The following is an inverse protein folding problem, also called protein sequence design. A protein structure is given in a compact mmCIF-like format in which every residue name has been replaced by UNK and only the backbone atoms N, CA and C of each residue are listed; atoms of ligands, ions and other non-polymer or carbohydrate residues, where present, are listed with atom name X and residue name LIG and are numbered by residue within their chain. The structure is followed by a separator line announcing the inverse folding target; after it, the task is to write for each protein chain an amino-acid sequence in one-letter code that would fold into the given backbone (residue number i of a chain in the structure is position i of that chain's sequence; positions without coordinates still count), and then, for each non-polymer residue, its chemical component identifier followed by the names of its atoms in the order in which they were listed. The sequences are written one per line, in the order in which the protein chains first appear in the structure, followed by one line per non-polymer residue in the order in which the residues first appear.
data_IF_535060225452
#
_entry.id   IF_535060225452
#
_cell.length_a   1.000
_cell.length_b   1.000
_cell.length_c   1.000
_cell.angle_alpha   90.00
_cell.angle_beta   90.00
_cell.angle_gamma   90.00
#
_symmetry.space_group_name_H-M   'P 1'
#
loop_
_entity.id
_entity.type
_entity.pdbx_description
1 polymer ?
#
# COMPACT_ATOMS: atom_id res chain seq x y z
N UNK A 1 25.06 -26.79 9.34
CA UNK A 1 23.76 -26.61 8.48
C UNK A 1 24.68 -25.52 7.67
N UNK A 2 24.53 -25.94 6.24
CA UNK A 2 25.14 -25.31 5.15
C UNK A 2 23.85 -24.10 4.59
N UNK A 3 23.77 -23.23 5.00
CA UNK A 3 22.80 -21.83 5.06
C UNK A 3 21.77 -21.76 3.34
N UNK A 4 20.80 -22.20 2.95
CA UNK A 4 20.46 -22.07 1.72
C UNK A 4 21.01 -21.06 1.24
N UNK A 5 21.65 -21.39 0.00
CA UNK A 5 22.39 -20.49 -0.83
C UNK A 5 21.05 -19.69 -1.61
N UNK A 6 20.70 -18.21 -0.52
CA UNK A 6 19.77 -17.55 -1.31
C UNK A 6 19.90 -16.92 -3.19
N UNK A 7 19.16 -17.87 -3.81
CA UNK A 7 19.28 -17.99 -5.13
C UNK A 7 18.23 -16.37 -5.67
N UNK A 8 18.53 -15.81 -6.14
CA UNK A 8 17.58 -14.53 -7.26
C UNK A 8 16.32 -15.29 -7.95
N UNK A 9 14.83 -14.98 -7.00
CA UNK A 9 14.01 -15.75 -8.38
C UNK A 9 13.23 -14.54 -9.09
N UNK A 10 13.32 -13.52 -8.97
CA UNK A 10 13.05 -12.31 -9.73
C UNK A 10 13.69 -11.09 -9.45
N UNK A 11 13.14 -10.02 -10.94
CA UNK A 11 13.46 -8.59 -10.56
C UNK A 11 12.42 -8.19 -10.69
N UNK A 12 11.85 -7.54 -9.89
CA UNK A 12 10.66 -6.29 -9.89
C UNK A 12 10.79 -5.46 -10.50
N UNK A 13 10.95 -4.70 -11.39
CA UNK A 13 10.61 -3.36 -12.10
C UNK A 13 9.53 -2.19 -11.51
N UNK A 14 9.98 -1.30 -10.42
CA UNK A 14 8.92 -0.79 -9.80
C UNK A 14 9.18 0.77 -9.70
N UNK A 15 8.68 1.43 -9.33
CA UNK A 15 8.38 3.13 -9.19
C UNK A 15 7.81 3.12 -7.38
N UNK A 16 9.25 4.31 -7.19
CA UNK A 16 8.53 4.64 -5.81
C UNK A 16 7.61 6.03 -6.14
N UNK A 17 6.64 5.34 -4.92
CA UNK A 17 4.91 5.79 -4.92
C UNK A 17 5.08 7.35 -4.49
N UNK A 18 6.55 7.95 -3.57
CA UNK A 18 6.22 8.57 -2.73
C UNK A 18 7.15 9.97 -3.95
N UNK A 19 8.22 9.46 -4.44
CA UNK A 19 9.49 10.76 -5.35
C UNK A 19 9.55 9.94 -6.94
N UNK A 20 8.87 9.10 -7.22
CA UNK A 20 8.90 9.02 -8.60
C UNK A 20 10.36 8.02 -9.24
N UNK A 21 11.02 7.64 -7.81
CA UNK A 21 12.03 7.20 -8.47
C UNK A 21 11.82 5.63 -8.93
N UNK A 22 12.46 5.14 -9.86
CA UNK A 22 12.94 3.99 -10.33
C UNK A 22 13.32 3.14 -9.61
N UNK A 23 13.12 1.63 -9.44
CA UNK A 23 13.60 0.72 -8.34
C UNK A 23 13.68 -0.67 -9.04
N UNK A 24 14.67 -1.42 -8.68
CA UNK A 24 14.88 -2.82 -8.81
C UNK A 24 14.26 -3.72 -7.59
N UNK A 25 13.33 -4.24 -7.57
CA UNK A 25 13.29 -5.15 -6.12
C UNK A 25 13.36 -6.54 -6.56
N UNK A 26 14.74 -6.91 -5.81
CA UNK A 26 15.30 -8.51 -6.16
C UNK A 26 14.58 -9.25 -5.06
N UNK A 27 13.88 -10.61 -5.43
CA UNK A 27 12.82 -11.27 -4.74
C UNK A 27 13.65 -12.59 -4.85
N UNK A 28 13.52 -13.30 -3.78
CA UNK A 28 14.45 -14.62 -3.55
C UNK A 28 13.32 -16.05 -3.29
N UNK A 29 14.27 -16.95 -3.48
CA UNK A 29 13.27 -18.06 -2.54
C UNK A 29 12.60 -18.44 -2.12
N UNK A 30 13.12 -18.08 -1.04
CA UNK A 30 13.05 -18.25 0.20
C UNK A 30 12.20 -17.01 0.90
N UNK A 31 11.19 -16.15 0.14
CA UNK A 31 10.01 -15.25 0.02
C UNK A 31 9.97 -13.87 0.41
N UNK A 32 11.70 -13.68 0.69
CA UNK A 32 12.01 -12.39 1.49
C UNK A 32 12.32 -11.45 0.11
N UNK A 33 12.72 -10.30 -0.05
CA UNK A 33 12.99 -9.50 -0.97
C UNK A 33 13.73 -8.21 -0.76
N UNK A 34 14.86 -7.73 -1.70
CA UNK A 34 15.43 -6.21 -0.89
C UNK A 34 15.08 -5.43 -2.11
N UNK A 35 15.51 -4.00 -2.10
CA UNK A 35 15.44 -3.06 -3.04
C UNK A 35 14.61 -1.91 -3.07
N UNK A 36 13.80 -2.13 -2.08
CA UNK A 36 12.16 -1.46 -1.72
C UNK A 36 11.22 -1.64 -0.90
N UNK A 37 10.52 -1.07 -0.57
CA UNK A 37 9.77 -1.32 0.85
C UNK A 37 8.13 -1.41 0.35
N UNK A 38 7.65 -2.55 0.37
CA UNK A 38 6.36 -2.69 -0.14
C UNK A 38 5.15 -2.16 1.68
N UNK A 39 4.47 -1.05 1.16
CA UNK A 39 3.29 -0.32 1.93
C UNK A 39 1.90 -0.85 1.58
N UNK A 40 1.69 -1.59 1.07
CA UNK A 40 0.07 -1.42 0.47
C UNK A 40 -0.06 -1.66 -0.81
N UNK A 41 -1.32 -2.17 -1.00
CA UNK A 41 -2.17 -2.07 -2.48
C UNK A 41 -3.34 -1.66 -2.30
N UNK A 42 -3.36 -0.59 -3.42
CA UNK A 42 -4.66 -0.12 -3.57
C UNK A 42 -5.47 -0.79 -4.52
N UNK A 43 -6.52 -0.82 -4.05
CA UNK A 43 -7.90 -1.38 -5.46
C UNK A 43 -7.83 -0.20 -6.18
N UNK A 44 -8.03 -1.34 -7.44
CA UNK A 44 -8.51 -0.40 -8.70
C UNK A 44 -9.57 -0.91 -9.17
N UNK A 45 -10.85 0.24 -9.38
CA UNK A 45 -12.06 0.33 -9.38
C UNK A 45 -12.55 0.36 -11.37
N UNK A 46 -13.57 -0.34 -11.79
CA UNK A 46 -13.74 0.48 -13.03
C UNK A 46 -14.91 1.21 -12.61
N UNK A 47 -15.24 1.99 -13.25
CA UNK A 47 -15.80 3.28 -13.48
C UNK A 47 -17.65 2.91 -13.63
N UNK A 48 -17.59 1.61 -14.01
CA UNK A 48 -19.54 1.36 -13.89
C UNK A 48 -19.38 0.73 -12.85
N UNK A 49 -18.29 -0.33 -11.69
CA UNK A 49 -18.30 -0.94 -10.55
C UNK A 49 -18.38 0.30 -9.81
N UNK A 50 -17.73 1.61 -9.76
CA UNK A 50 -17.80 2.68 -9.14
C UNK A 50 -19.22 3.01 -8.89
N UNK A 51 -19.75 3.44 -9.94
CA UNK A 51 -21.01 4.26 -10.65
C UNK A 51 -22.14 2.97 -9.62
N UNK A 52 -22.22 2.03 -9.53
CA UNK A 52 -23.09 0.90 -8.97
C UNK A 52 -23.07 1.14 -7.40
N UNK A 53 -21.89 1.56 -6.80
CA UNK A 53 -21.81 1.53 -5.42
C UNK A 53 -22.63 2.97 -4.91
N UNK A 54 -22.26 3.85 -6.22
CA UNK A 54 -22.70 5.46 -5.81
C UNK A 54 -24.36 5.04 -5.97
N UNK A 55 -24.73 4.47 -6.93
CA UNK A 55 -26.14 4.10 -6.96
C UNK A 55 -27.02 4.01 -5.85
N UNK A 56 -25.98 3.03 -5.44
CA UNK A 56 -26.72 2.49 -4.43
C UNK A 56 -26.80 2.93 -2.76
N UNK A 57 -25.92 3.92 -3.00
CA UNK A 57 -25.79 4.91 -1.48
C UNK A 57 -25.43 4.37 -0.79
N UNK A 58 -25.21 5.27 0.65
CA UNK A 58 -24.65 4.98 2.00
C UNK A 58 -25.66 4.56 2.91
N UNK A 59 -25.20 4.26 4.05
CA UNK A 59 -26.15 4.28 5.33
C UNK A 59 -24.89 4.99 6.32
N UNK A 60 -25.80 5.49 7.32
CA UNK A 60 -24.64 5.79 8.47
C UNK A 60 -24.38 4.90 9.78
N UNK A 61 -23.52 4.47 9.77
CA UNK A 61 -22.23 3.80 10.70
C UNK A 61 -21.61 4.48 11.80
N UNK A 62 -22.03 3.77 13.02
CA UNK A 62 -21.22 4.39 14.10
C UNK A 62 -19.91 3.95 14.37
N UNK A 63 -18.69 4.40 13.99
CA UNK A 63 -17.21 4.22 14.40
C UNK A 63 -16.99 5.16 15.51
N UNK A 64 -17.01 3.97 16.83
CA UNK A 64 -16.44 4.83 18.05
C UNK A 64 -17.46 5.94 18.38
N UNK A 65 -17.57 7.07 18.51
CA UNK A 65 -18.10 8.93 18.76
C UNK A 65 -18.61 9.05 17.66
N UNK A 66 -17.94 8.62 16.75
CA UNK A 66 -18.72 9.31 15.37
C UNK A 66 -19.85 8.79 14.54
N UNK A 67 -20.32 9.47 13.72
CA UNK A 67 -21.62 8.97 12.90
C UNK A 67 -21.04 9.13 11.35
N UNK A 68 -20.32 8.04 10.22
CA UNK A 68 -19.61 7.71 9.25
C UNK A 68 -20.88 7.70 8.33
N UNK A 69 -20.86 8.00 6.88
CA UNK A 69 -21.23 7.82 6.12
C UNK A 69 -20.73 6.30 5.12
N UNK A 70 -20.90 4.96 4.94
CA UNK A 70 -20.30 3.75 4.33
C UNK A 70 -21.27 3.57 3.40
N UNK A 71 -20.34 3.22 2.43
CA UNK A 71 -21.22 2.58 0.80
C UNK A 71 -22.51 1.73 1.64
N UNK A 72 -23.67 1.45 0.95
CA UNK A 72 -24.12 0.27 1.07
C UNK A 72 -23.15 -0.86 0.55
N UNK A 73 -23.22 -0.53 -0.62
CA UNK A 73 -22.24 -1.60 -1.93
C UNK A 73 -20.88 -1.14 -1.95
N UNK A 74 -19.62 -2.18 -1.68
CA UNK A 74 -18.39 -2.00 -2.21
C UNK A 74 -18.22 -2.21 -3.75
N UNK A 75 -17.26 -1.21 -4.11
CA UNK A 75 -17.34 -1.07 -5.79
C UNK A 75 -16.26 -2.76 -5.83
N UNK A 76 -16.38 -3.53 -6.28
CA UNK A 76 -15.55 -5.04 -6.79
C UNK A 76 -14.26 -3.81 -7.61
N UNK A 77 -13.11 -4.69 -6.76
CA UNK A 77 -11.67 -4.36 -7.56
C UNK A 77 -11.49 -5.22 -8.79
N UNK A 78 -10.71 -4.57 -9.56
CA UNK A 78 -10.64 -5.36 -10.44
C UNK A 78 -9.37 -5.71 -10.95
N UNK A 79 -8.24 -4.88 -10.55
CA UNK A 79 -6.65 -4.95 -9.94
C UNK A 79 -6.52 -4.41 -8.79
N UNK A 80 -4.95 -4.63 -8.17
CA UNK A 80 -4.65 -3.84 -6.61
C UNK A 80 -3.54 -3.15 -7.85
N UNK A 81 -3.33 -2.20 -7.17
CA UNK A 81 -2.11 -1.45 -7.41
C UNK A 81 -0.95 -1.44 -6.42
N UNK A 82 0.35 -1.91 -6.56
CA UNK A 82 0.81 -2.14 -5.52
C UNK A 82 1.85 -0.93 -5.28
N UNK A 83 1.76 -0.59 -4.16
CA UNK A 83 2.77 1.06 -3.61
C UNK A 83 4.04 0.65 -3.40
N UNK A 84 5.04 0.90 -3.35
CA UNK A 84 6.56 0.72 -3.46
C UNK A 84 7.21 1.96 -2.99
N UNK A 85 8.06 2.48 -1.57
CA UNK A 85 9.01 3.05 -1.63
C UNK A 85 10.32 2.60 -1.47
N UNK A 86 11.51 3.52 -2.10
CA UNK A 86 12.29 3.51 -1.77
C UNK A 86 13.19 3.58 -0.80
N UNK A 87 14.11 3.18 -0.16
CA UNK A 87 14.86 2.82 1.08
C UNK A 87 14.52 4.68 1.65
N UNK A 88 15.21 5.67 1.02
CA UNK A 88 15.48 7.05 1.00
C UNK A 88 13.97 7.56 1.84
N UNK A 89 12.74 7.13 0.77
CA UNK A 89 11.36 7.28 1.58
C UNK A 89 10.85 6.64 2.24
N UNK A 90 11.15 6.08 2.47
CA UNK A 90 10.62 4.59 3.50
C UNK A 90 11.66 5.10 4.80
N UNK A 91 12.45 5.35 5.16
CA UNK A 91 13.50 6.39 5.90
C UNK A 91 13.20 7.64 6.20
N UNK A 92 12.53 8.04 5.31
CA UNK A 92 12.25 9.55 5.55
C UNK A 92 11.14 9.83 6.27
N UNK A 93 10.06 8.88 5.97
CA UNK A 93 8.93 8.20 6.91
C UNK A 93 8.90 8.53 8.33
N UNK A 94 9.92 7.84 9.03
CA UNK A 94 10.60 7.52 10.18
C UNK A 94 11.11 9.22 10.46
N UNK A 95 11.68 9.92 9.67
CA UNK A 95 11.54 11.29 10.24
C UNK A 95 11.28 12.30 11.15
N UNK A 96 9.96 11.90 10.16
CA UNK A 96 8.74 12.64 10.81
C UNK A 96 8.43 12.66 12.38
N UNK A 97 8.64 11.63 12.68
CA UNK A 97 8.11 10.52 14.14
C UNK A 97 9.61 10.98 15.07
N UNK A 98 10.79 11.82 14.08
CA UNK A 98 11.67 12.10 15.29
C UNK A 98 11.63 13.67 15.44
N UNK A 99 10.89 14.33 14.67
CA UNK A 99 10.90 15.74 15.09
C UNK A 99 9.26 16.38 15.51
N UNK A 100 8.53 15.30 15.50
CA UNK A 100 7.54 15.96 16.33
C UNK A 100 6.96 14.67 17.45
N UNK A 101 7.48 14.72 18.18
CA UNK A 101 6.78 13.89 19.61
C UNK A 101 5.43 13.88 20.42
N UNK A 102 4.98 14.87 20.12
CA UNK A 102 3.56 15.09 20.72
C UNK A 102 2.86 15.71 19.98
N UNK A 103 2.00 15.08 18.72
CA UNK A 103 0.93 15.14 18.35
C UNK A 103 -0.31 14.41 19.30
N UNK A 104 -0.69 14.24 20.88
CA UNK A 104 -1.80 14.17 21.18
C UNK A 104 -2.23 15.66 21.75
N UNK A 105 -3.11 15.90 21.01
CA UNK A 105 -4.13 16.82 21.10
C UNK A 105 -5.73 15.73 21.63
#
# INVERSE_FOLDING_TARGET
MTKPRTTVKNILKRICSACGAKMQILTFNNRTYTGGHFFGKVPLFRKSEWSKSLKAGVRKQRMGSMMVNVLKKDPKPYKFAENWECERCYQRGWILEKKYPNHRA
#
